data_IF_372301604791
#
_entry.id   IF_372301604791
#
_cell.length_a   1.000
_cell.length_b   1.000
_cell.length_c   1.000
_cell.angle_alpha   90.00
_cell.angle_beta   90.00
_cell.angle_gamma   90.00
#
_symmetry.space_group_name_H-M   'P 1'
#
loop_
_entity.id
_entity.type
_entity.pdbx_description
1 polymer ?
#
# COMPACT_ATOMS: atom_id res chain seq x y z
N UNK A 1 2.67 31.70 3.34
CA UNK A 1 3.84 31.24 2.42
C UNK A 1 3.53 29.16 2.78
N UNK A 2 3.64 28.86 4.12
CA UNK A 2 4.10 27.41 4.09
C UNK A 2 2.39 27.03 3.72
N UNK A 3 1.51 27.45 4.59
CA UNK A 3 0.39 26.93 4.04
C UNK A 3 -0.23 26.75 2.81
N UNK A 4 0.20 27.32 1.75
CA UNK A 4 -0.45 27.40 0.37
C UNK A 4 0.28 26.53 -0.36
N UNK A 5 1.48 25.96 -0.23
CA UNK A 5 2.86 25.31 -0.52
C UNK A 5 2.25 23.73 -0.16
N UNK A 6 1.76 23.53 1.09
CA UNK A 6 1.18 22.61 2.07
C UNK A 6 -0.24 22.21 1.36
N UNK A 7 -1.03 23.24 0.71
CA UNK A 7 -2.29 22.86 -0.34
C UNK A 7 -2.12 22.28 -1.43
N UNK A 8 -1.26 22.69 -1.92
CA UNK A 8 -0.73 22.46 -3.59
C UNK A 8 -0.67 21.25 -3.34
N UNK A 9 0.12 20.52 -2.87
CA UNK A 9 1.22 19.32 -2.67
C UNK A 9 -0.29 18.42 -1.85
N UNK A 10 -0.95 18.85 -0.75
CA UNK A 10 -2.28 18.07 -0.73
C UNK A 10 -2.93 17.85 -1.61
N UNK A 11 -3.29 18.68 -3.02
CA UNK A 11 -3.72 18.73 -4.01
C UNK A 11 -3.44 17.51 -4.98
N UNK A 12 -1.79 18.06 -4.92
CA UNK A 12 -1.44 16.29 -6.11
C UNK A 12 -1.74 15.57 -5.30
N UNK A 13 -1.22 15.29 -4.34
CA UNK A 13 -1.67 13.53 -3.81
C UNK A 13 -2.70 12.99 -3.59
N UNK A 14 -3.52 13.78 -3.53
CA UNK A 14 -5.13 13.84 -3.55
C UNK A 14 -5.70 13.25 -4.84
N UNK A 15 -5.25 13.78 -6.12
CA UNK A 15 -4.98 13.95 -7.46
C UNK A 15 -4.43 12.45 -8.16
N UNK A 16 -3.33 12.22 -7.91
CA UNK A 16 -2.65 10.68 -7.25
C UNK A 16 -3.28 9.78 -6.30
N UNK A 17 -4.07 9.90 -5.92
CA UNK A 17 -5.39 9.17 -4.81
C UNK A 17 -6.15 8.68 -5.81
N UNK A 18 -6.46 9.51 -6.43
CA UNK A 18 -7.98 9.77 -7.45
C UNK A 18 -7.87 8.74 -8.46
N UNK A 19 -6.65 8.71 -8.94
CA UNK A 19 -5.70 8.32 -10.25
C UNK A 19 -6.10 6.62 -10.23
N UNK A 20 -5.22 6.41 -8.21
CA UNK A 20 -5.48 4.94 -8.22
C UNK A 20 -6.53 3.96 -8.07
N UNK A 21 -7.45 5.24 -7.43
CA UNK A 21 -8.82 4.70 -7.32
C UNK A 21 -9.59 4.73 -8.39
N UNK A 22 -9.43 5.38 -9.57
CA UNK A 22 -10.02 5.63 -10.87
C UNK A 22 -9.76 4.21 -11.71
N UNK A 23 -7.95 3.59 -11.61
CA UNK A 23 -7.58 2.48 -11.79
C UNK A 23 -8.21 1.24 -11.27
N UNK A 24 -8.54 0.97 -10.11
CA UNK A 24 -9.03 0.37 -9.25
C UNK A 24 -10.48 -0.17 -9.61
N UNK A 25 -11.21 0.85 -10.04
CA UNK A 25 -12.78 0.90 -10.25
C UNK A 25 -12.91 0.52 -11.62
N UNK A 26 -11.72 0.58 -13.20
CA UNK A 26 -11.78 -0.17 -13.84
C UNK A 26 -11.54 -1.67 -13.78
N UNK A 27 -10.94 -2.34 -12.85
CA UNK A 27 -10.51 -3.52 -12.68
C UNK A 27 -11.86 -4.29 -11.95
N UNK A 28 -13.38 -3.41 -11.54
CA UNK A 28 -14.08 -3.81 -10.39
C UNK A 28 -13.42 -4.13 -8.99
N UNK A 29 -12.84 -3.77 -8.58
CA UNK A 29 -12.12 -3.71 -7.21
C UNK A 29 -12.39 -1.90 -6.44
N UNK A 30 -12.11 -2.30 -5.43
CA UNK A 30 -11.34 -1.12 -4.49
C UNK A 30 -10.79 -0.41 -4.07
N UNK A 31 -10.02 0.35 -4.23
CA UNK A 31 -8.74 1.29 -3.72
C UNK A 31 -7.90 0.19 -2.47
N UNK A 32 -9.32 -0.29 -1.90
CA UNK A 32 -7.74 -1.05 -0.36
C UNK A 32 -7.51 -2.31 -0.89
N UNK A 33 -8.71 -2.88 -1.05
CA UNK A 33 -8.26 -4.37 -1.79
C UNK A 33 -6.71 -3.97 -2.82
N UNK A 34 -6.75 -2.95 -3.46
CA UNK A 34 -5.83 -3.22 -4.66
C UNK A 34 -4.56 -2.39 -3.88
N UNK A 35 -4.45 -1.82 -2.52
CA UNK A 35 -3.61 -1.43 -1.93
C UNK A 35 -2.64 -3.10 -0.77
N UNK A 36 -3.77 -3.39 -0.43
CA UNK A 36 -3.41 -5.09 0.02
C UNK A 36 -2.48 -5.99 -0.33
N UNK A 37 -3.57 -6.08 -1.82
CA UNK A 37 -2.33 -6.85 -2.50
C UNK A 37 -1.34 -6.35 -3.07
N UNK A 38 -1.12 -5.06 -3.63
CA UNK A 38 -0.12 -4.59 -3.89
C UNK A 38 1.19 -4.79 -3.01
N UNK A 39 0.52 -4.95 -1.82
CA UNK A 39 1.96 -5.16 -0.67
C UNK A 39 2.33 -6.47 -0.47
N UNK A 40 1.36 -7.35 -0.52
CA UNK A 40 1.41 -9.03 -0.37
C UNK A 40 2.26 -9.18 -1.63
N UNK A 41 1.73 -8.59 -2.88
CA UNK A 41 2.81 -9.05 -4.47
C UNK A 41 3.71 -8.97 -4.44
N UNK A 42 3.93 -7.59 -3.89
CA UNK A 42 5.59 -6.72 -3.94
C UNK A 42 6.47 -7.20 -3.06
N UNK A 43 6.01 -8.18 -1.86
CA UNK A 43 7.13 -8.75 -0.86
C UNK A 43 6.57 -10.38 -0.64
N UNK A 44 7.03 -11.05 -2.30
CA UNK A 44 6.65 -12.50 -2.50
C UNK A 44 7.40 -13.40 -1.42
N UNK A 45 7.94 -12.52 -0.61
CA UNK A 45 9.07 -13.65 0.91
C UNK A 45 8.06 -13.74 1.57
N UNK A 46 6.99 -13.21 1.80
CA UNK A 46 5.78 -12.87 2.67
C UNK A 46 5.81 -11.54 4.03
N UNK A 47 5.00 -11.26 4.04
CA UNK A 47 4.43 -10.19 5.15
C UNK A 47 3.65 -10.31 6.51
N UNK A 48 3.74 -9.83 7.54
CA UNK A 48 2.46 -10.44 8.51
C UNK A 48 1.49 -9.46 7.82
N UNK A 49 0.22 -9.87 8.92
CA UNK A 49 -0.73 -9.28 8.84
C UNK A 49 -0.87 -8.00 9.15
N UNK A 50 0.08 -7.81 10.72
CA UNK A 50 0.09 -6.93 11.36
C UNK A 50 0.70 -5.70 10.19
N UNK A 51 2.20 -5.57 9.93
CA UNK A 51 2.70 -5.09 8.93
C UNK A 51 1.88 -4.26 7.91
N UNK A 52 0.95 -5.07 7.51
CA UNK A 52 -0.16 -4.35 6.11
C UNK A 52 -1.65 -3.48 7.17
N UNK A 53 -1.76 -3.96 8.12
CA UNK A 53 -2.59 -3.16 9.24
C UNK A 53 -2.10 -2.24 9.48
N UNK A 54 -0.70 -1.91 10.28
CA UNK A 54 0.01 -0.98 10.30
C UNK A 54 0.37 0.27 8.85
N UNK A 55 0.85 -0.23 7.81
CA UNK A 55 0.97 0.37 6.81
C UNK A 55 -0.33 0.92 5.99
N UNK A 56 -1.18 0.26 5.92
CA UNK A 56 -2.74 0.67 5.64
C UNK A 56 -3.72 1.79 6.29
N UNK A 57 -3.34 1.70 8.05
CA UNK A 57 -4.30 2.34 8.78
C UNK A 57 -5.49 1.52 9.07
N UNK A 58 -5.67 0.44 8.47
CA UNK A 58 -6.73 -0.88 8.80
C UNK A 58 -6.49 -1.59 10.15
N UNK A 59 -8.30 -1.97 10.31
CA UNK A 59 -8.69 -2.66 11.39
C UNK A 59 -8.11 -4.22 11.32
N UNK A 60 -7.33 -4.73 11.87
CA UNK A 60 -7.40 -6.18 12.03
C UNK A 60 -8.32 -6.99 11.51
N UNK A 61 -9.80 -6.58 11.60
CA UNK A 61 -10.75 -7.19 11.35
C UNK A 61 -11.07 -7.31 9.86
N UNK A 62 -10.76 -6.00 9.09
CA UNK A 62 -10.44 -5.59 7.53
C UNK A 62 -9.47 -6.77 6.81
N UNK A 63 -8.40 -6.71 7.60
CA UNK A 63 -7.24 -7.18 6.64
C UNK A 63 -7.82 -8.91 7.07
N UNK A 64 -7.91 -9.54 8.28
CA UNK A 64 -8.56 -10.86 8.34
C UNK A 64 -9.83 -10.86 7.50
N UNK A 65 -10.71 -10.29 7.08
CA UNK A 65 -11.51 -11.00 6.15
C UNK A 65 -10.94 -10.91 4.59
N UNK A 66 -10.55 -9.68 4.19
CA UNK A 66 -9.55 -9.90 3.20
C UNK A 66 -8.64 -11.44 2.90
N UNK A 67 -7.99 -11.58 3.76
CA UNK A 67 -7.04 -12.63 4.03
C UNK A 67 -8.02 -14.59 3.93
N UNK A 68 -9.11 -14.19 4.84
CA UNK A 68 -9.06 -15.07 4.81
C UNK A 68 -10.14 -15.48 3.99
N UNK A 69 -10.75 -14.66 2.44
CA UNK A 69 -11.45 -14.69 1.36
C UNK A 69 -10.54 -15.39 0.50
N UNK A 70 -9.65 -14.63 0.65
CA UNK A 70 -8.65 -14.91 -0.68
C UNK A 70 -8.14 -16.47 -0.38
N UNK A 71 -7.54 -16.68 0.71
CA UNK A 71 -7.08 -18.10 0.94
C UNK A 71 -8.21 -19.42 0.59
N UNK A 72 -9.33 -18.91 0.84
CA UNK A 72 -10.35 -19.84 0.48
C UNK A 72 -10.60 -20.08 -1.43
N UNK A 73 -10.61 -18.86 -2.01
CA UNK A 73 -9.74 -18.75 -3.03
C UNK A 73 -8.58 -19.94 -3.91
N UNK A 74 -8.31 -19.98 -2.69
CA UNK A 74 -6.46 -20.63 -3.34
C UNK A 74 -5.26 -19.18 -3.93
N UNK A 75 -5.64 -18.16 -3.34
CA UNK A 75 -4.85 -17.26 -3.79
C UNK A 75 -3.79 -17.15 -2.67
N UNK A 76 -4.36 -17.43 -1.20
CA UNK A 76 -3.45 -17.02 -0.33
C UNK A 76 -3.30 -18.22 0.65
N UNK A 77 -1.78 -18.04 1.02
CA UNK A 77 -1.33 -18.85 2.12
C UNK A 77 -1.16 -18.68 3.07
N UNK A 78 -0.97 -19.08 4.73
CA UNK A 78 0.27 -18.59 5.93
C UNK A 78 0.89 -19.36 6.26
N UNK A 79 2.82 -18.81 5.97
CA UNK A 79 3.56 -19.64 6.26
C UNK A 79 4.19 -19.26 8.14
N UNK A 80 4.09 -20.24 8.68
CA UNK A 80 5.05 -20.21 10.45
C UNK A 80 5.93 -19.41 9.98
N UNK A 81 6.27 -18.34 11.22
CA UNK A 81 7.32 -18.00 11.31
C UNK A 81 8.12 -18.72 12.34
N UNK A 82 9.63 -19.33 11.83
CA UNK A 82 10.46 -20.16 12.65
C UNK A 82 10.36 -19.33 13.95
N UNK A 83 10.08 -20.20 15.29
CA UNK A 83 10.09 -19.49 16.78
C UNK A 83 9.33 -18.55 17.09
N UNK A 84 8.11 -18.29 16.25
CA UNK A 84 7.31 -17.45 16.50
C UNK A 84 6.01 -17.77 15.55
N UNK A 85 5.19 -18.72 16.67
CA UNK A 85 3.94 -19.32 16.50
C UNK A 85 2.70 -18.38 16.21
N UNK A 86 3.05 -16.99 16.72
CA UNK A 86 1.63 -16.24 16.70
C UNK A 86 1.19 -15.29 15.55
N UNK A 87 2.82 -15.39 14.96
CA UNK A 87 2.83 -14.29 13.63
C UNK A 87 2.77 -15.35 12.78
N UNK A 88 2.18 -15.16 11.45
CA UNK A 88 2.17 -15.81 10.28
C UNK A 88 2.48 -14.62 8.89
N UNK A 89 3.31 -15.12 8.09
CA UNK A 89 3.74 -14.23 6.54
C UNK A 89 2.43 -14.87 6.03
N UNK A 90 1.76 -13.96 5.38
CA UNK A 90 0.76 -14.06 3.85
C UNK A 90 1.46 -14.14 3.05
N UNK A 91 1.50 -15.07 2.30
CA UNK A 91 2.11 -15.33 0.65
C UNK A 91 0.68 -15.73 -0.20
N UNK A 92 1.03 -15.43 -1.63
CA UNK A 92 0.50 -15.29 -2.43
C UNK A 92 1.15 -17.07 -3.36
N UNK A 93 -0.09 -17.83 -3.65
CA UNK A 93 0.42 -19.01 -4.09
C UNK A 93 0.28 -19.09 -5.33
N UNK A 94 0.61 -19.75 -6.71
CA UNK A 94 1.10 -19.76 -7.98
C UNK A 94 0.01 -18.74 -8.40
N UNK A 95 -0.91 -19.42 -8.36
CA UNK A 95 -2.51 -19.22 -8.57
C UNK A 95 -3.20 -17.76 -8.36
N UNK A 96 -2.96 -17.50 -7.10
CA UNK A 96 -3.14 -16.15 -6.92
C UNK A 96 -2.11 -14.89 -7.47
N UNK A 97 -1.27 -15.67 -7.47
CA UNK A 97 0.54 -14.61 -8.12
C UNK A 97 -0.19 -14.08 -9.71
N UNK A 98 -0.41 -15.03 -10.44
CA UNK A 98 -0.88 -14.77 -11.71
C UNK A 98 -1.96 -14.05 -11.51
N UNK A 99 -3.19 -14.84 -10.83
CA UNK A 99 -4.34 -13.71 -11.16
C UNK A 99 -4.28 -12.06 -10.71
N UNK A 100 -3.13 -11.75 -10.03
CA UNK A 100 -3.37 -10.48 -8.48
C UNK A 100 -2.01 -9.68 -10.07
N UNK A 101 -1.45 -10.29 -11.21
CA UNK A 101 -0.38 -9.78 -11.59
C UNK A 101 -0.79 -8.84 -12.71
N UNK A 102 -1.89 -9.39 -13.19
CA UNK A 102 -2.43 -8.21 -14.43
C UNK A 102 -3.19 -7.18 -13.68
N UNK A 103 -3.08 -6.90 -12.54
CA UNK A 103 -3.80 -5.97 -11.80
C UNK A 103 -2.64 -5.03 -11.44
N UNK A 104 -1.47 -5.55 -10.78
CA UNK A 104 -0.47 -5.15 -10.01
C UNK A 104 0.55 -4.66 -11.15
N UNK A 105 1.08 -5.79 -11.78
CA UNK A 105 2.21 -5.07 -12.81
C UNK A 105 2.36 -3.86 -13.57
N UNK A 106 0.97 -3.84 -14.34
CA UNK A 106 0.77 -2.48 -14.86
C UNK A 106 0.98 -1.59 -14.16
N UNK A 107 0.40 -1.32 -12.94
CA UNK A 107 0.69 -0.03 -12.05
C UNK A 107 2.24 -0.47 -11.76
N UNK A 108 2.68 -0.98 -11.33
CA UNK A 108 4.24 -0.88 -11.12
C UNK A 108 5.47 -0.35 -12.06
N UNK A 109 4.31 -0.61 -13.19
CA UNK A 109 5.36 -0.31 -14.22
C UNK A 109 4.87 1.51 -15.38
N UNK A 110 3.75 1.80 -14.54
CA UNK A 110 3.32 2.98 -15.18
C UNK A 110 3.91 3.93 -13.85
N UNK A 111 4.01 3.10 -12.19
CA UNK A 111 4.97 4.35 -11.33
C UNK A 111 6.20 4.35 -11.52
N UNK A 112 6.77 3.05 -11.87
CA UNK A 112 7.87 3.27 -12.54
C UNK A 112 8.66 4.20 -14.08
N UNK A 113 7.47 4.20 -14.25
CA UNK A 113 7.64 5.10 -15.84
C UNK A 113 7.89 6.82 -15.56
N UNK A 114 6.48 7.01 -14.23
CA UNK A 114 6.31 8.35 -13.94
C UNK A 114 7.67 8.82 -13.43
N UNK A 115 7.91 7.83 -12.61
CA UNK A 115 9.47 8.39 -11.74
C UNK A 115 10.51 8.48 -12.93
N UNK A 116 10.63 7.91 -13.60
CA UNK A 116 12.00 8.43 -14.36
C UNK A 116 11.51 9.12 -15.12
N UNK A 117 9.99 10.20 -15.55
CA UNK A 117 9.79 11.67 -16.03
C UNK A 117 10.38 12.32 -15.08
N UNK A 118 11.25 12.16 -13.81
CA UNK A 118 12.10 12.96 -13.06
C UNK A 118 13.43 12.67 -13.23
N UNK A 119 14.53 13.64 -13.26
CA UNK A 119 15.66 13.72 -13.07
C UNK A 119 16.13 13.19 -12.33
N UNK A 120 17.32 12.40 -12.00
CA UNK A 120 18.09 11.77 -11.10
C UNK A 120 18.37 12.92 -9.93
N UNK A 121 18.41 14.16 -9.62
CA UNK A 121 18.47 14.90 -8.80
C UNK A 121 17.00 15.28 -8.12
N UNK A 122 15.93 15.37 -8.66
CA UNK A 122 14.70 15.46 -8.47
C UNK A 122 14.00 13.93 -8.12
N UNK A 123 14.36 13.15 -8.71
CA UNK A 123 14.22 11.04 -7.91
C UNK A 123 14.66 11.57 -6.60
N UNK A 124 16.15 12.00 -6.29
CA UNK A 124 16.25 11.82 -4.95
C UNK A 124 15.91 13.00 -4.28
N UNK A 125 15.92 13.62 -4.57
CA UNK A 125 14.68 15.28 -3.75
C UNK A 125 13.65 14.53 -3.03
N UNK A 126 12.88 14.33 -4.26
CA UNK A 126 11.40 13.92 -4.01
C UNK A 126 11.55 12.46 -2.86
N UNK A 127 12.22 11.71 -3.18
CA UNK A 127 12.34 10.41 -2.14
C UNK A 127 12.65 10.90 -0.53
N UNK A 128 13.53 11.82 -0.27
CA UNK A 128 14.09 12.51 0.85
C UNK A 128 12.74 13.34 1.57
N UNK A 129 12.32 14.16 0.40
CA UNK A 129 11.64 15.38 1.37
C UNK A 129 10.30 14.51 1.24
N UNK A 130 9.65 13.37 0.37
CA UNK A 130 8.59 12.63 0.49
C UNK A 130 8.76 12.16 2.00
N UNK A 131 9.94 11.03 2.23
CA UNK A 131 10.05 10.79 3.47
C UNK A 131 9.85 11.27 4.89
N UNK A 132 10.79 13.00 4.70
CA UNK A 132 10.33 13.84 5.83
C UNK A 132 9.33 14.18 6.31
N UNK A 133 8.38 14.42 5.24
CA UNK A 133 7.00 14.60 5.38
C UNK A 133 6.04 13.80 5.67
N UNK A 134 6.31 12.53 5.38
CA UNK A 134 5.65 11.23 6.12
C UNK A 134 5.92 10.86 7.31
N UNK A 135 7.09 11.06 7.43
CA UNK A 135 7.23 11.18 8.89
C UNK A 135 6.79 12.10 9.71
N UNK A 136 7.10 13.34 9.19
CA UNK A 136 6.61 14.62 10.75
C UNK A 136 4.83 14.53 10.58
N UNK A 137 4.33 14.17 9.70
CA UNK A 137 2.88 13.90 8.97
C UNK A 137 2.56 13.01 10.50
N UNK A 138 3.01 11.72 9.92
CA UNK A 138 2.81 10.70 10.90
C UNK A 138 2.58 11.03 11.99
N UNK A 139 4.01 11.90 13.10
CA UNK A 139 3.71 11.79 14.18
C UNK A 139 2.83 12.71 14.62
N UNK A 140 2.62 14.00 14.17
CA UNK A 140 1.33 14.81 14.31
C UNK A 140 -0.20 14.22 13.99
N UNK A 141 0.07 13.25 12.96
CA UNK A 141 -1.61 12.86 13.07
C UNK A 141 -1.79 11.75 13.91
N UNK A 142 -0.36 10.77 14.92
CA UNK A 142 -0.63 10.05 15.89
C UNK A 142 -1.08 10.87 17.14
N UNK A 143 -0.40 12.39 16.86
CA UNK A 143 -0.47 12.86 18.48
C UNK A 143 -1.99 13.66 18.59
N UNK A 144 -2.32 13.52 17.83
CA UNK A 144 -3.86 14.35 17.73
C UNK A 144 -5.01 13.35 17.88
N UNK A 145 -5.42 14.00 19.27
CA UNK A 145 -6.65 13.69 19.99
C UNK A 145 -7.97 14.05 19.75
N UNK A 146 -9.27 13.78 19.63
CA UNK A 146 -10.79 14.14 19.84
C UNK A 146 -10.62 14.39 21.34
N UNK A 147 -11.16 15.96 21.59
CA UNK A 147 -11.39 16.21 22.85
C UNK A 147 -13.08 15.75 22.89
N UNK A 148 -13.07 14.13 24.18
CA UNK A 148 -14.07 13.94 24.48
C UNK A 148 -15.48 15.11 25.00
#
# INVERSE_FOLDING_TARGET
MQKKNAKKYAGLRDEQFSLVEHYARQHGINSKFLLVFTWIYNNPEGITQEFICKRTYSSKQVIQSIVKNHMRKGWLYLETIPNDKRRKLIRMTELGRKEIASLVEPLNIYEAKAFSALTKEQQKAFLEATQIFTETFKELIESYRVDD
#
